data_IF_060764972351
#
_entry.id   IF_060764972351
#
_cell.length_a   1.000
_cell.length_b   1.000
_cell.length_c   1.000
_cell.angle_alpha   90.00
_cell.angle_beta   90.00
_cell.angle_gamma   90.00
#
_symmetry.space_group_name_H-M   'P 1'
#
loop_
_entity.id
_entity.type
_entity.pdbx_description
1 polymer ?
#
# COMPACT_ATOMS: atom_id res chain seq x y z
N UNK A 1 8.21 -62.48 -27.77
CA UNK A 1 7.45 -60.81 -27.11
C UNK A 1 7.70 -61.49 -25.38
N UNK A 2 8.60 -59.88 -25.27
CA UNK A 2 8.52 -59.34 -23.72
C UNK A 2 8.08 -57.99 -23.68
N UNK A 3 7.61 -57.66 -22.74
CA UNK A 3 7.00 -56.75 -22.58
C UNK A 3 7.55 -55.01 -22.49
N UNK A 4 7.35 -54.06 -22.99
CA UNK A 4 7.72 -52.73 -22.39
C UNK A 4 7.28 -52.44 -21.63
N UNK A 5 7.78 -51.91 -20.60
CA UNK A 5 7.11 -50.89 -19.25
C UNK A 5 7.80 -50.04 -19.42
N UNK A 6 7.37 -48.61 -19.54
CA UNK A 6 7.38 -47.53 -19.43
C UNK A 6 7.50 -47.07 -18.16
N UNK A 7 8.01 -46.88 -17.15
CA UNK A 7 8.00 -45.99 -15.92
C UNK A 7 7.86 -44.76 -15.94
N UNK A 8 6.78 -44.26 -15.30
CA UNK A 8 6.37 -42.89 -14.67
C UNK A 8 7.84 -42.36 -14.06
N UNK A 9 8.31 -41.78 -14.26
CA UNK A 9 9.23 -40.56 -13.41
C UNK A 9 8.80 -39.28 -13.07
N UNK A 10 8.60 -38.82 -12.34
CA UNK A 10 8.27 -37.57 -11.50
C UNK A 10 9.55 -37.03 -11.09
N UNK A 11 9.95 -35.73 -11.12
CA UNK A 11 10.54 -35.00 -10.20
C UNK A 11 10.39 -33.59 -11.04
N UNK A 12 9.50 -32.80 -9.82
CA UNK A 12 9.77 -31.32 -10.32
C UNK A 12 10.60 -31.04 -9.25
N UNK A 13 11.30 -29.29 -9.56
CA UNK A 13 12.13 -28.57 -8.38
C UNK A 13 11.91 -27.39 -8.95
N UNK A 14 11.10 -26.48 -8.25
CA UNK A 14 10.82 -24.71 -8.20
C UNK A 14 12.28 -24.33 -8.34
N UNK A 15 12.84 -23.59 -8.92
CA UNK A 15 13.45 -22.38 -8.68
C UNK A 15 13.42 -20.67 -8.73
N UNK A 16 12.08 -20.68 -8.85
CA UNK A 16 11.67 -19.35 -8.87
C UNK A 16 11.52 -18.38 -7.77
N UNK A 17 11.25 -18.36 -6.16
CA UNK A 17 10.70 -17.50 -5.39
C UNK A 17 12.15 -16.40 -5.16
N UNK A 18 13.61 -17.35 -4.82
CA UNK A 18 14.42 -15.87 -4.75
C UNK A 18 14.47 -15.06 -5.77
N UNK A 19 14.59 -15.28 -7.21
CA UNK A 19 14.64 -14.40 -8.38
C UNK A 19 13.13 -13.19 -8.20
N UNK A 20 12.72 -13.82 -7.80
CA UNK A 20 11.33 -12.97 -7.96
C UNK A 20 11.13 -11.71 -6.45
N UNK A 21 11.67 -12.43 -4.94
CA UNK A 21 11.89 -11.50 -4.40
C UNK A 21 12.67 -10.20 -4.90
N UNK A 22 14.28 -10.82 -5.60
CA UNK A 22 14.85 -9.84 -5.65
C UNK A 22 14.91 -8.87 -6.81
N UNK A 23 13.47 -9.14 -8.00
CA UNK A 23 12.99 -8.51 -8.86
C UNK A 23 12.20 -7.18 -8.01
N UNK A 24 11.77 -7.78 -7.00
CA UNK A 24 10.10 -6.83 -6.27
C UNK A 24 11.40 -6.05 -5.01
N UNK A 25 12.18 -6.52 -4.72
CA UNK A 25 13.36 -5.44 -3.69
C UNK A 25 13.81 -4.12 -4.84
N UNK A 26 14.12 -4.34 -5.96
CA UNK A 26 14.81 -3.46 -6.67
C UNK A 26 13.68 -2.68 -7.56
N UNK A 27 12.62 -3.12 -7.46
CA UNK A 27 11.67 -2.13 -8.01
C UNK A 27 11.00 -0.96 -6.71
N UNK A 28 11.35 -1.77 -5.60
CA UNK A 28 10.65 -1.30 -4.40
C UNK A 28 11.41 0.19 -4.26
N UNK A 29 12.93 -0.20 -4.16
CA UNK A 29 14.42 0.99 -3.65
C UNK A 29 13.83 1.55 -5.03
N UNK A 30 13.96 1.34 -6.03
CA UNK A 30 13.59 1.92 -7.36
C UNK A 30 12.67 3.55 -7.21
N UNK A 31 11.82 2.78 -6.98
CA UNK A 31 10.51 3.75 -7.01
C UNK A 31 10.65 4.84 -5.37
N UNK A 32 11.52 4.35 -4.60
CA UNK A 32 11.85 5.23 -3.34
C UNK A 32 12.74 6.18 -3.51
N UNK A 33 13.81 5.96 -4.64
CA UNK A 33 14.76 6.74 -4.92
C UNK A 33 13.74 7.71 -5.99
N UNK A 34 13.03 7.54 -6.76
CA UNK A 34 12.31 8.20 -7.61
C UNK A 34 11.32 9.38 -6.93
N UNK A 35 10.86 8.97 -5.78
CA UNK A 35 10.08 10.02 -5.23
C UNK A 35 11.30 10.84 -4.49
N UNK A 36 12.36 10.52 -4.04
CA UNK A 36 13.47 11.54 -3.72
C UNK A 36 13.72 12.17 -4.34
N UNK A 37 14.28 11.85 -5.94
CA UNK A 37 14.33 12.91 -7.00
C UNK A 37 13.16 13.77 -7.70
N UNK A 38 12.11 13.41 -7.19
CA UNK A 38 10.73 14.12 -7.73
C UNK A 38 10.50 15.01 -7.04
N UNK A 39 10.61 14.79 -5.66
CA UNK A 39 10.22 15.65 -4.41
C UNK A 39 11.45 15.68 -3.26
N UNK A 40 12.53 16.30 -2.60
CA UNK A 40 13.87 16.21 -2.03
C UNK A 40 12.93 16.15 -0.51
N UNK A 41 13.27 14.98 0.34
CA UNK A 41 12.84 15.17 1.92
C UNK A 41 13.05 16.63 2.29
N UNK A 42 11.75 16.43 3.09
CA UNK A 42 11.13 17.91 3.90
C UNK A 42 12.74 17.33 5.27
N UNK A 43 13.02 18.20 5.64
CA UNK A 43 13.71 18.12 7.37
C UNK A 43 13.45 18.95 8.29
N UNK A 44 12.84 18.28 9.64
CA UNK A 44 13.80 17.00 9.54
C UNK A 44 13.22 15.77 9.79
N UNK A 45 13.89 14.89 9.52
CA UNK A 45 13.71 13.18 9.31
C UNK A 45 12.57 12.86 10.65
N UNK A 46 11.43 12.09 10.53
CA UNK A 46 11.26 11.38 11.81
C UNK A 46 11.95 10.57 12.17
N UNK A 47 11.39 10.45 13.34
CA UNK A 47 11.79 9.09 14.50
C UNK A 47 11.03 8.21 15.07
N UNK A 48 10.60 7.34 13.60
CA UNK A 48 9.49 6.19 14.47
C UNK A 48 10.48 4.91 14.92
N UNK A 49 9.36 4.50 16.17
CA UNK A 49 9.92 3.49 16.88
C UNK A 49 9.19 2.38 16.10
N UNK A 50 9.04 1.39 14.84
CA UNK A 50 8.95 0.06 14.21
C UNK A 50 8.15 -0.58 15.10
N UNK A 51 8.89 -0.84 16.04
CA UNK A 51 8.69 -1.99 16.99
C UNK A 51 7.49 -1.64 17.91
N UNK A 52 7.59 -0.65 18.47
CA UNK A 52 5.88 -0.30 19.28
C UNK A 52 4.99 -0.08 17.87
N UNK A 53 5.26 0.49 16.70
CA UNK A 53 4.10 0.54 16.24
C UNK A 53 3.50 -1.11 15.24
N UNK A 54 4.52 -1.93 15.43
CA UNK A 54 4.31 -3.02 14.74
C UNK A 54 3.33 -3.74 15.92
N UNK A 55 3.46 -3.72 17.33
CA UNK A 55 3.50 -4.48 18.53
C UNK A 55 2.09 -3.77 18.32
N UNK A 56 1.91 -2.62 18.10
CA UNK A 56 -0.15 -2.17 18.53
C UNK A 56 -0.90 -2.51 17.41
N UNK A 57 -0.27 -2.24 15.92
CA UNK A 57 -1.30 -3.14 15.00
C UNK A 57 -1.24 -4.23 15.03
N UNK A 58 -0.19 -5.18 15.77
CA UNK A 58 -0.33 -6.77 15.61
C UNK A 58 0.31 -7.16 14.24
N UNK A 59 0.51 -6.13 13.67
CA UNK A 59 1.10 -6.90 11.70
C UNK A 59 2.61 -6.38 11.96
N UNK A 60 3.57 -6.76 10.99
CA UNK A 60 4.62 -6.16 10.47
C UNK A 60 3.99 -5.38 9.22
N UNK A 61 4.91 -4.36 9.24
CA UNK A 61 4.30 -2.93 8.00
C UNK A 61 5.52 -3.34 6.85
N UNK A 62 4.85 -2.93 5.52
CA UNK A 62 5.83 -2.97 4.41
C UNK A 62 7.34 -2.52 4.68
N UNK A 63 8.19 -2.78 3.98
CA UNK A 63 9.57 -1.88 4.39
C UNK A 63 9.45 -0.80 3.74
N UNK A 64 8.82 -0.51 2.80
CA UNK A 64 8.67 0.65 1.66
C UNK A 64 8.06 1.72 2.10
N UNK A 65 7.09 1.32 3.14
CA UNK A 65 6.01 2.85 4.02
C UNK A 65 7.08 3.26 5.14
N UNK A 66 8.06 2.07 5.77
CA UNK A 66 8.60 2.62 6.72
C UNK A 66 9.76 3.28 6.29
N UNK A 67 10.49 2.99 5.58
CA UNK A 67 11.54 3.88 4.96
C UNK A 67 10.89 4.94 4.05
N UNK A 68 9.38 5.34 3.67
CA UNK A 68 8.98 6.58 3.50
C UNK A 68 8.57 7.39 4.52
N UNK A 69 7.97 6.80 5.35
CA UNK A 69 7.64 7.40 6.74
C UNK A 69 9.12 8.13 7.19
N UNK A 70 10.27 7.26 7.69
CA UNK A 70 11.19 7.42 8.11
C UNK A 70 11.89 8.93 7.17
N UNK A 71 11.38 8.93 5.50
CA UNK A 71 11.80 10.28 5.07
C UNK A 71 10.99 11.20 5.23
N UNK A 72 9.68 10.81 4.67
CA UNK A 72 8.74 11.76 4.93
C UNK A 72 7.73 12.29 5.78
N UNK A 73 7.45 11.46 6.53
CA UNK A 73 6.79 11.59 7.99
C UNK A 73 5.11 11.43 7.37
N UNK A 74 4.46 11.79 8.14
CA UNK A 74 2.77 11.95 8.15
C UNK A 74 2.86 13.40 7.20
N UNK A 75 2.62 13.29 5.87
CA UNK A 75 2.35 14.33 4.77
C UNK A 75 1.56 13.81 4.00
N UNK A 76 1.07 15.22 3.40
CA UNK A 76 -0.01 16.05 2.06
C UNK A 76 0.78 16.03 1.31
N UNK A 77 0.30 15.45 -0.31
CA UNK A 77 1.18 14.81 -1.33
C UNK A 77 0.28 15.81 -2.54
N UNK A 78 0.80 16.51 -3.27
CA UNK A 78 -0.13 17.10 -4.12
C UNK A 78 -1.57 18.07 -4.27
N UNK A 79 -1.10 18.60 -2.83
CA UNK A 79 -2.14 19.40 -2.18
C UNK A 79 -3.50 18.32 -2.26
N UNK A 80 -3.59 16.84 -2.64
CA UNK A 80 -5.01 16.12 -2.42
C UNK A 80 -4.85 15.03 -1.78
N UNK A 81 -3.32 14.34 -1.45
CA UNK A 81 -3.11 12.71 -1.24
C UNK A 81 -2.81 13.13 0.52
N UNK A 82 -3.27 12.22 1.23
CA UNK A 82 -2.90 12.17 2.80
C UNK A 82 -1.98 11.38 3.20
N UNK A 83 -0.82 10.92 3.27
CA UNK A 83 -0.55 9.62 3.73
C UNK A 83 -0.27 9.86 5.10
N UNK A 84 -0.83 8.76 5.77
CA UNK A 84 -1.46 8.28 7.53
C UNK A 84 0.25 8.25 7.63
N UNK A 85 0.94 8.74 8.95
CA UNK A 85 1.42 8.23 10.08
C UNK A 85 1.62 7.51 10.79
N UNK A 86 1.58 6.70 11.64
CA UNK A 86 1.44 6.16 12.96
C UNK A 86 1.45 7.20 13.83
N UNK A 87 0.75 7.28 14.58
CA UNK A 87 1.19 8.49 16.05
C UNK A 87 1.25 9.67 15.87
N UNK A 88 0.71 9.66 14.38
CA UNK A 88 0.59 11.59 13.95
C UNK A 88 0.20 12.36 15.46
N UNK A 89 0.75 13.36 15.48
CA UNK A 89 0.41 14.32 16.71
C UNK A 89 -1.48 14.71 15.55
N UNK A 90 -1.74 15.00 14.49
CA UNK A 90 -2.29 15.03 13.34
C UNK A 90 -3.52 14.04 13.66
N UNK A 91 -4.24 14.13 14.20
CA UNK A 91 -5.40 13.08 13.87
C UNK A 91 -5.76 12.59 12.24
N UNK A 92 -6.12 13.55 11.63
CA UNK A 92 -6.07 13.81 10.07
C UNK A 92 -5.46 12.79 9.82
N UNK A 93 -4.13 12.25 9.90
CA UNK A 93 -2.87 11.69 9.67
C UNK A 93 -2.40 10.72 10.42
N UNK A 94 -3.09 10.68 11.46
CA UNK A 94 -3.02 9.52 12.20
C UNK A 94 -3.14 7.73 11.74
N UNK A 95 -2.08 6.75 11.57
CA UNK A 95 -2.25 5.73 10.77
C UNK A 95 -3.32 4.79 11.90
N UNK A 96 -3.09 5.07 13.00
CA UNK A 96 -3.65 4.28 14.28
C UNK A 96 -5.06 4.61 14.25
N UNK A 97 -6.01 5.46 14.47
CA UNK A 97 -6.91 6.50 14.48
C UNK A 97 -7.62 5.87 13.18
N UNK A 98 -7.43 6.48 12.13
CA UNK A 98 -7.94 5.94 10.56
C UNK A 98 -8.01 4.30 10.57
N UNK A 99 -7.34 3.38 10.84
CA UNK A 99 -7.29 1.83 11.03
C UNK A 99 -8.32 1.80 12.10
N UNK A 100 -8.61 2.17 12.81
CA UNK A 100 -9.59 1.52 13.76
C UNK A 100 -11.06 1.98 13.51
N UNK A 101 -11.41 3.11 13.03
CA UNK A 101 -12.13 3.80 12.23
C UNK A 101 -12.54 3.13 11.03
N UNK A 102 -11.76 3.30 10.12
CA UNK A 102 -12.02 2.02 8.82
C UNK A 102 -12.30 0.71 9.02
N UNK A 103 -11.80 0.21 10.41
CA UNK A 103 -12.13 -1.29 10.52
C UNK A 103 -13.58 -1.55 10.52
N UNK A 104 -13.49 -0.72 11.80
CA UNK A 104 -15.67 -0.12 12.44
C UNK A 104 -16.44 -0.13 11.38
N UNK A 105 -15.88 1.04 10.52
CA UNK A 105 -16.55 1.32 9.15
C UNK A 105 -17.25 0.59 8.10
N UNK A 106 -16.34 0.08 7.46
CA UNK A 106 -16.02 -1.20 6.99
C UNK A 106 -16.95 -2.33 7.67
N UNK A 107 -16.92 -2.51 8.42
CA UNK A 107 -17.61 -4.10 8.95
C UNK A 107 -19.00 -3.35 9.10
N UNK A 108 -18.99 -2.65 9.78
CA UNK A 108 -20.79 -2.08 9.48
C UNK A 108 -21.46 -1.90 8.51
N UNK A 109 -20.56 -1.02 7.17
CA UNK A 109 -21.06 -1.39 5.76
C UNK A 109 -21.62 -2.76 5.46
N UNK A 110 -20.44 -3.90 5.75
CA UNK A 110 -21.04 -5.59 5.20
C UNK A 110 -21.44 -5.85 5.57
N UNK A 111 -22.54 -5.18 6.73
CA UNK A 111 -23.57 -5.95 7.30
C UNK A 111 -24.94 -5.77 6.26
N UNK A 112 -24.27 -4.67 4.98
CA UNK A 112 -25.57 -4.14 4.76
C UNK A 112 -25.52 -4.40 2.80
N UNK A 113 -24.43 -4.35 2.35
CA UNK A 113 -23.88 -4.05 1.22
C UNK A 113 -22.71 -5.49 1.23
N UNK A 114 -22.62 -6.22 -0.09
CA UNK A 114 -21.90 -6.73 -0.74
C UNK A 114 -20.27 -6.28 -0.66
N UNK A 115 -19.43 -7.41 0.13
CA UNK A 115 -17.55 -7.19 -0.14
C UNK A 115 -17.34 -7.24 -1.32
N UNK A 116 -16.74 -6.32 -1.39
CA UNK A 116 -15.95 -6.03 -2.68
C UNK A 116 -14.87 -7.66 -2.75
N UNK A 117 -15.01 -7.92 -4.58
CA UNK A 117 -14.51 -9.05 -4.75
C UNK A 117 -13.42 -9.22 -4.29
N UNK A 118 -12.56 -8.42 -3.90
CA UNK A 118 -10.77 -8.62 -3.63
C UNK A 118 -11.01 -9.00 -2.20
N UNK A 119 -11.64 -8.70 -1.14
CA UNK A 119 -11.91 -9.00 0.16
C UNK A 119 -12.97 -10.19 0.48
N UNK A 120 -13.41 -11.15 -0.41
CA UNK A 120 -13.77 -12.42 0.07
C UNK A 120 -13.13 -13.49 0.50
N UNK A 121 -12.16 -13.55 0.33
CA UNK A 121 -11.30 -14.58 0.75
C UNK A 121 -11.58 -14.60 2.32
N UNK A 122 -11.31 -15.50 2.58
CA UNK A 122 -10.84 -15.44 4.05
C UNK A 122 -9.89 -15.45 4.51
N UNK A 123 -9.44 -14.67 5.84
CA UNK A 123 -8.82 -13.91 6.50
C UNK A 123 -7.91 -12.78 5.38
N UNK A 124 -9.13 -12.38 4.28
CA UNK A 124 -8.46 -11.40 3.40
C UNK A 124 -8.44 -10.39 4.73
N UNK A 125 -7.88 -8.74 4.54
CA UNK A 125 -8.48 -7.25 5.65
C UNK A 125 -7.64 -6.20 4.81
N UNK A 126 -7.51 -5.57 4.78
CA UNK A 126 -7.46 -3.96 4.49
C UNK A 126 -6.51 -3.08 5.96
N UNK A 127 -5.96 -2.33 6.10
CA UNK A 127 -5.32 -1.72 6.62
C UNK A 127 -5.11 -0.12 5.93
N UNK A 128 -6.27 1.46 5.93
CA UNK A 128 -5.84 2.53 5.46
C UNK A 128 -4.34 2.54 5.75
N UNK A 129 -3.76 3.40 4.45
CA UNK A 129 -2.25 4.01 4.55
C UNK A 129 -2.06 5.42 4.05
N UNK A 130 -3.46 5.85 3.02
CA UNK A 130 -3.70 6.90 2.88
C UNK A 130 -5.00 7.30 2.72
N UNK A 131 -5.53 8.80 2.21
CA UNK A 131 -6.86 9.30 2.25
C UNK A 131 -6.56 10.43 1.12
N UNK A 132 -7.89 10.95 0.71
CA UNK A 132 -7.57 11.88 -0.05
C UNK A 132 -8.60 13.13 0.44
N UNK A 133 -8.58 14.28 -0.16
CA UNK A 133 -9.53 15.16 0.31
C UNK A 133 -10.70 15.41 -0.37
N UNK A 134 -11.16 14.13 -1.20
CA UNK A 134 -12.66 13.98 -1.48
C UNK A 134 -12.86 12.63 -0.76
N UNK A 135 -11.89 12.28 0.14
CA UNK A 135 -12.34 10.68 0.98
C UNK A 135 -12.01 9.79 0.33
N UNK A 136 -11.64 9.37 -1.08
CA UNK A 136 -11.17 8.14 -1.14
C UNK A 136 -10.05 7.66 -0.27
N UNK A 137 -10.31 6.21 -0.21
CA UNK A 137 -8.99 5.34 0.89
C UNK A 137 -8.41 4.64 -0.07
N UNK A 138 -7.02 5.05 0.48
CA UNK A 138 -5.86 3.64 -0.47
C UNK A 138 -5.74 3.09 1.14
N UNK A 139 -5.51 1.69 0.49
CA UNK A 139 -5.42 0.39 1.58
C UNK A 139 -4.48 -0.34 1.60
N UNK A 140 -3.89 -1.04 2.34
CA UNK A 140 -2.58 -2.20 1.58
C UNK A 140 -3.88 -3.40 2.05
N UNK A 141 -3.90 -4.33 0.75
CA UNK A 141 -4.85 -5.54 0.65
C UNK A 141 -4.01 -6.53 1.31
N UNK A 142 -4.29 -7.11 2.07
CA UNK A 142 -3.66 -7.87 2.85
C UNK A 142 -4.23 -9.35 3.10
N UNK A 143 -3.93 -10.69 2.31
CA UNK A 143 -4.19 -11.83 2.28
C UNK A 143 -3.45 -12.77 2.83
N UNK A 144 -3.99 -14.35 3.02
CA UNK A 144 -3.90 -14.60 3.91
C UNK A 144 -2.30 -15.61 3.04
N UNK A 145 -1.18 -16.04 3.46
CA UNK A 145 0.12 -16.48 3.34
C UNK A 145 0.99 -15.27 2.30
N UNK A 146 0.71 -14.17 2.38
CA UNK A 146 1.34 -13.11 2.02
C UNK A 146 2.00 -12.28 2.96
N UNK A 147 3.80 -12.15 2.90
CA UNK A 147 4.73 -11.19 3.76
C UNK A 147 4.26 -9.69 3.56
N UNK A 148 4.04 -8.90 4.34
CA UNK A 148 3.89 -7.26 4.45
C UNK A 148 4.33 -6.47 2.79
N UNK A 149 5.87 -6.83 2.62
CA UNK A 149 6.48 -6.43 1.43
C UNK A 149 5.37 -6.36 -0.06
N UNK A 150 4.82 -7.80 -0.12
CA UNK A 150 4.16 -8.31 -1.18
C UNK A 150 2.75 -7.74 -1.13
N UNK A 151 1.98 -6.80 0.06
CA UNK A 151 0.79 -6.35 0.17
C UNK A 151 0.67 -5.12 -1.19
N UNK A 152 -0.24 -5.59 -1.99
CA UNK A 152 -0.70 -4.33 -3.00
C UNK A 152 -1.39 -2.81 -2.65
N UNK A 153 -1.82 -1.84 -3.34
CA UNK A 153 -2.81 -0.93 -2.82
C UNK A 153 -4.29 -1.50 -3.35
N UNK A 154 -4.86 -0.85 -2.75
CA UNK A 154 -6.51 -1.08 -3.25
C UNK A 154 -7.52 -0.04 -2.21
N UNK A 155 -7.99 0.75 -4.11
CA UNK A 155 -8.61 2.02 -3.65
C UNK A 155 -10.27 1.92 -3.27
N UNK A 156 -10.82 2.58 -2.84
CA UNK A 156 -12.38 2.99 -2.11
C UNK A 156 -12.54 3.85 -2.91
N UNK A 157 -13.52 4.49 -3.53
CA UNK A 157 -14.22 5.94 -4.00
C UNK A 157 -14.44 6.83 -2.47
N UNK A 158 -14.63 6.22 -1.65
CA UNK A 158 -14.81 6.56 0.11
C UNK A 158 -16.68 6.73 -0.45
N UNK A 159 -17.19 7.29 -1.37
CA UNK A 159 -18.84 7.68 -0.79
C UNK A 159 -19.41 6.80 -2.22
N UNK A 160 -19.29 5.12 -2.26
CA UNK A 160 -19.63 4.37 -3.04
C UNK A 160 -19.11 3.29 -3.18
N UNK A 161 -19.42 2.16 -4.14
CA UNK A 161 -19.36 0.58 -3.92
C UNK A 161 -18.24 0.14 -4.91
N UNK A 162 -17.52 1.09 -5.37
CA UNK A 162 -16.66 0.92 -6.57
C UNK A 162 -15.36 0.87 -5.57
N UNK A 163 -14.23 0.01 -6.21
CA UNK A 163 -13.25 -0.68 -5.98
C UNK A 163 -12.13 -0.80 -6.58
N UNK A 164 -10.91 -0.12 -7.13
CA UNK A 164 -9.73 -0.58 -7.90
C UNK A 164 -8.42 -1.21 -7.38
N UNK A 165 -8.49 -2.29 -7.69
CA UNK A 165 -7.07 -3.08 -7.51
C UNK A 165 -5.26 -2.14 -7.86
N UNK A 166 -4.98 -2.22 -7.40
CA UNK A 166 -3.62 -1.45 -7.95
C UNK A 166 -2.31 -2.43 -7.81
N UNK A 167 -1.22 -3.45 -8.48
CA UNK A 167 -0.65 -4.15 -7.92
C UNK A 167 0.47 -3.20 -7.68
N UNK A 168 0.70 -2.60 -6.91
CA UNK A 168 1.48 -1.86 -6.54
C UNK A 168 1.97 -1.46 -5.22
N UNK A 169 3.03 -1.28 -4.47
CA UNK A 169 3.09 -1.38 -3.15
C UNK A 169 3.20 0.15 -2.83
N UNK A 170 3.07 1.20 -1.94
CA UNK A 170 2.62 1.78 -1.57
C UNK A 170 3.39 3.33 -2.42
N UNK A 171 4.85 3.32 -2.40
CA UNK A 171 6.04 3.78 -3.08
C UNK A 171 6.32 3.86 -4.49
N UNK A 172 5.60 2.68 -5.05
CA UNK A 172 5.25 2.36 -5.88
C UNK A 172 4.35 3.10 -6.27
N UNK A 173 2.99 2.92 -6.06
CA UNK A 173 2.12 3.69 -6.47
C UNK A 173 1.87 5.44 -6.37
N UNK A 174 2.85 5.46 -5.73
CA UNK A 174 3.22 7.17 -5.37
C UNK A 174 4.03 7.73 -6.95
N UNK A 175 5.48 7.02 -6.98
CA UNK A 175 5.90 7.27 -7.47
C UNK A 175 5.56 7.08 -9.21
N UNK A 176 4.98 6.14 -9.54
CA UNK A 176 4.32 5.63 -10.70
C UNK A 176 2.78 6.80 -10.93
N UNK A 177 2.45 7.29 -9.89
CA UNK A 177 1.21 8.01 -9.85
C UNK A 177 2.03 9.47 -10.04
N UNK A 178 3.13 10.09 -9.69
CA UNK A 178 3.56 11.47 -10.11
C UNK A 178 4.31 11.47 -11.15
N UNK A 179 4.84 10.52 -11.82
CA UNK A 179 5.32 10.33 -13.13
C UNK A 179 4.58 10.07 -14.64
N UNK A 180 3.03 9.80 -14.04
CA UNK A 180 2.04 9.97 -14.81
C UNK A 180 2.01 8.64 -15.45
N UNK A 181 2.60 7.74 -15.10
CA UNK A 181 2.99 6.20 -15.73
C UNK A 181 1.48 5.01 -14.81
N UNK A 182 1.01 5.73 -14.34
CA UNK A 182 -0.24 4.99 -13.35
C UNK A 182 -0.66 6.21 -13.31
N UNK A 183 -2.44 6.04 -13.91
CA UNK A 183 -3.67 7.08 -13.61
C UNK A 183 -4.87 6.01 -12.58
N UNK A 184 -5.43 6.18 -11.82
CA UNK A 184 -5.80 5.71 -11.11
C UNK A 184 -7.30 5.91 -11.52
N UNK A 185 -8.25 4.95 -12.02
CA UNK A 185 -9.97 5.46 -12.05
C UNK A 185 -10.46 6.16 -11.24
N UNK A 186 -10.32 5.85 -10.11
CA UNK A 186 -11.19 6.73 -8.38
C UNK A 186 -10.31 7.94 -8.35
N UNK A 187 -9.16 7.93 -8.79
CA UNK A 187 -8.65 9.35 -7.98
C UNK A 187 -8.54 10.61 -9.24
N UNK A 188 -9.05 11.73 -8.74
CA UNK A 188 -8.94 12.97 -9.61
C UNK A 188 -8.11 13.06 -10.47
N UNK A 189 -8.13 12.98 -11.91
CA UNK A 189 -7.29 13.52 -12.96
C UNK A 189 -7.08 15.39 -12.89
N UNK A 190 -8.02 15.80 -12.43
CA UNK A 190 -7.76 17.15 -12.01
C UNK A 190 -6.61 17.84 -11.17
N UNK A 191 -6.16 17.13 -10.62
CA UNK A 191 -5.52 17.80 -9.20
C UNK A 191 -4.32 16.74 -9.10
N UNK A 192 -4.77 15.63 -9.42
CA UNK A 192 -3.26 14.89 -9.46
C UNK A 192 -2.36 14.05 -10.35
N UNK A 193 -1.25 13.88 -11.02
CA UNK A 193 -0.34 14.82 -10.45
C UNK A 193 -0.37 16.03 -10.82
N UNK A 194 0.10 17.10 -10.11
CA UNK A 194 0.47 18.27 -10.05
C UNK A 194 1.17 18.52 -11.31
N UNK A 195 1.89 19.39 -11.98
CA UNK A 195 3.38 19.50 -12.98
C UNK A 195 4.32 19.93 -12.11
N UNK A 196 4.43 20.42 -10.67
CA UNK A 196 5.63 20.86 -9.62
C UNK A 196 4.83 20.30 -8.90
N UNK A 197 5.79 18.76 -8.37
CA UNK A 197 4.79 18.25 -7.32
C UNK A 197 5.52 18.61 -5.97
N UNK A 198 4.89 18.44 -4.83
CA UNK A 198 4.64 18.96 -3.86
C UNK A 198 4.59 18.11 -2.55
N UNK A 199 5.32 18.31 -1.72
CA UNK A 199 4.94 17.45 -0.29
C UNK A 199 4.82 18.67 0.88
N UNK A 200 4.26 18.13 1.87
CA UNK A 200 3.48 19.24 2.98
C UNK A 200 3.80 17.75 4.55
N UNK A 201 5.16 18.45 4.74
CA UNK A 201 5.26 17.40 6.28
C UNK A 201 4.71 17.93 7.12
N UNK A 202 3.11 17.69 7.71
CA UNK A 202 2.85 17.80 8.61
C UNK A 202 2.87 17.34 10.39
N UNK A 203 3.94 16.04 10.63
CA UNK A 203 4.63 15.71 11.30
C UNK A 203 6.33 15.72 11.53
#
# INVERSE_FOLDING_TARGET
MRAFRAGFGAVSEAFYPAAASLLHNRRVTAAMEQLRQLVPPPAPAPDTDWNSVESAIGLRLPADYKEFIDTYGGSRWENYLYVLAPGCPNDSYDLFEWKDWQTEALEGLWEFEPRPAELTEKGTRVIPWATTDNGEMLYWLIRPGQGPDDWTVLINEGRGPRWEHVPHTCTQFLAAALTGDLRPVLLSDNYFPLSNHRVEQVA
#
